data_IF_299550806056
#
_entry.id   IF_299550806056
#
_cell.length_a   1.000
_cell.length_b   1.000
_cell.length_c   1.000
_cell.angle_alpha   90.00
_cell.angle_beta   90.00
_cell.angle_gamma   90.00
#
_symmetry.space_group_name_H-M   'P 1'
#
loop_
_entity.id
_entity.type
_entity.pdbx_description
1 polymer ?
#
# COMPACT_ATOMS: atom_id res chain seq x y z
N UNK A 1 5.32 -22.05 1.77
CA UNK A 1 5.35 -20.94 1.98
C UNK A 1 6.78 -20.25 2.84
N UNK A 2 8.06 -21.07 3.13
CA UNK A 2 9.05 -20.99 3.42
C UNK A 2 10.10 -19.83 2.76
N UNK A 3 10.06 -20.41 1.24
CA UNK A 3 10.66 -19.86 0.17
C UNK A 3 10.29 -18.16 -0.19
N UNK A 4 9.31 -18.27 -0.12
CA UNK A 4 8.43 -16.81 0.01
C UNK A 4 9.01 -15.54 1.40
N UNK A 5 8.69 -15.57 2.34
CA UNK A 5 9.93 -15.26 3.29
C UNK A 5 11.19 -15.10 3.28
N UNK A 6 12.35 -16.12 2.87
CA UNK A 6 12.77 -16.36 2.65
C UNK A 6 13.52 -15.27 1.61
N UNK A 7 12.68 -15.15 0.48
CA UNK A 7 12.95 -14.05 -0.57
C UNK A 7 12.57 -12.56 0.01
N UNK A 8 11.74 -12.33 0.71
CA UNK A 8 11.33 -11.05 0.81
C UNK A 8 12.58 -10.78 2.34
N UNK A 9 13.22 -11.80 3.08
CA UNK A 9 14.49 -11.43 3.59
C UNK A 9 15.48 -10.80 2.89
N UNK A 10 15.43 -11.56 1.91
CA UNK A 10 16.99 -11.26 1.52
C UNK A 10 16.98 -10.03 0.80
N UNK A 11 15.65 -9.79 0.23
CA UNK A 11 15.26 -8.07 -0.33
C UNK A 11 15.25 -6.80 0.52
N UNK A 12 14.84 -7.11 1.92
CA UNK A 12 15.00 -6.51 3.09
C UNK A 12 16.31 -6.41 3.47
N UNK A 13 17.43 -7.08 3.52
CA UNK A 13 18.75 -8.02 4.09
C UNK A 13 19.61 -6.41 3.05
N UNK A 14 19.11 -6.53 1.88
CA UNK A 14 20.23 -5.81 0.36
C UNK A 14 19.45 -4.10 0.45
N UNK A 15 17.86 -4.24 0.73
CA UNK A 15 17.75 -2.33 0.44
C UNK A 15 18.30 -1.87 2.08
N UNK A 16 18.45 -2.21 3.13
CA UNK A 16 19.19 -1.86 4.01
C UNK A 16 19.97 -1.44 3.91
N UNK A 17 21.07 -2.43 3.45
CA UNK A 17 22.38 -2.07 3.51
C UNK A 17 22.72 -1.02 2.18
N UNK A 18 21.52 -0.74 1.01
CA UNK A 18 22.59 0.51 1.03
C UNK A 18 21.69 1.56 1.26
N UNK A 19 20.85 2.20 1.88
CA UNK A 19 19.95 2.95 2.89
C UNK A 19 20.96 3.66 3.61
N UNK A 20 23.07 3.07 4.02
CA UNK A 20 23.82 3.52 4.64
C UNK A 20 24.78 4.67 3.48
N UNK A 21 24.10 4.39 2.56
CA UNK A 21 24.59 5.17 1.35
C UNK A 21 23.32 5.98 0.48
N UNK A 22 22.22 6.48 1.01
CA UNK A 22 21.46 7.08 0.87
C UNK A 22 21.83 8.23 -0.24
N UNK A 23 22.43 8.95 0.48
CA UNK A 23 23.18 10.55 -0.13
C UNK A 23 23.97 10.37 -0.99
N UNK A 24 24.68 9.25 -1.88
CA UNK A 24 24.99 8.69 -2.73
C UNK A 24 24.29 8.15 -3.99
N UNK A 25 23.27 7.91 -3.57
CA UNK A 25 21.82 7.39 -4.31
C UNK A 25 21.22 8.21 -5.06
N UNK A 26 21.21 9.05 -6.10
CA UNK A 26 20.38 9.47 -7.17
C UNK A 26 18.70 9.03 -6.59
N UNK A 27 17.89 9.62 -6.48
CA UNK A 27 16.32 9.76 -6.43
C UNK A 27 16.22 8.54 -5.48
N UNK A 28 17.12 8.49 -4.38
CA UNK A 28 17.26 7.33 -3.51
C UNK A 28 15.12 6.99 -2.81
N UNK A 29 14.57 8.21 -3.02
CA UNK A 29 13.27 7.98 -2.19
C UNK A 29 12.39 7.58 -2.77
N UNK A 30 12.65 7.76 -4.24
CA UNK A 30 11.90 7.23 -5.23
C UNK A 30 12.06 5.89 -6.05
N UNK A 31 13.70 5.68 -5.57
CA UNK A 31 14.39 4.39 -6.43
C UNK A 31 14.27 3.40 -5.44
N UNK A 32 15.63 2.80 -5.06
CA UNK A 32 15.65 1.84 -3.92
C UNK A 32 15.29 1.58 -2.42
N UNK A 33 14.75 3.19 -2.11
CA UNK A 33 14.18 3.49 -0.72
C UNK A 33 12.68 3.34 -0.59
N UNK A 34 11.86 2.99 -1.68
CA UNK A 34 10.34 2.10 -1.95
C UNK A 34 10.69 1.08 -1.39
N UNK A 35 11.60 0.16 -1.51
CA UNK A 35 11.72 -1.13 -1.20
C UNK A 35 11.95 -1.13 0.35
N UNK A 36 12.71 0.05 0.71
CA UNK A 36 12.30 -0.30 2.86
C UNK A 36 11.48 0.36 3.07
N UNK A 37 10.50 1.66 2.76
CA UNK A 37 9.44 1.89 2.45
C UNK A 37 7.77 0.86 2.73
N UNK A 38 8.23 0.08 1.42
CA UNK A 38 6.99 -0.99 1.33
C UNK A 38 7.28 -2.12 2.59
N UNK A 39 8.62 -2.76 2.97
CA UNK A 39 8.79 -3.02 4.13
C UNK A 39 8.51 -2.68 5.42
N UNK A 40 8.73 -2.05 5.56
CA UNK A 40 7.93 -0.93 6.76
C UNK A 40 7.06 -0.85 6.67
N UNK A 41 5.93 -0.11 5.82
CA UNK A 41 4.71 -0.13 5.92
C UNK A 41 3.69 -1.56 6.23
N UNK A 42 4.38 -2.53 5.21
CA UNK A 42 3.24 -3.56 5.23
C UNK A 42 3.83 -4.39 6.51
N UNK A 43 4.63 -3.92 7.25
CA UNK A 43 4.79 -4.60 8.95
C UNK A 43 4.13 -3.90 9.85
N UNK A 44 3.99 -2.88 9.67
CA UNK A 44 3.07 -1.81 10.58
C UNK A 44 2.04 -2.20 9.66
N UNK A 45 1.15 -2.82 8.69
CA UNK A 45 -0.09 -2.87 8.41
C UNK A 45 -0.37 -4.45 9.04
N UNK A 46 0.64 -5.42 9.15
CA UNK A 46 0.38 -6.21 9.16
C UNK A 46 0.90 -6.94 10.93
N UNK A 47 1.10 -6.09 11.39
CA UNK A 47 1.25 -6.20 13.26
C UNK A 47 -0.10 -6.20 13.62
N UNK A 48 -0.42 -7.74 14.47
CA UNK A 48 -1.64 -7.26 15.63
C UNK A 48 -1.56 -5.92 16.36
N UNK A 49 -3.04 -5.63 16.57
CA UNK A 49 -3.40 -4.81 17.15
C UNK A 49 -2.62 -4.79 18.97
N UNK A 50 -1.71 -4.62 18.83
CA UNK A 50 -0.84 -4.32 20.54
C UNK A 50 -0.54 -2.65 20.14
N UNK A 51 -1.27 -2.64 21.69
CA UNK A 51 -1.13 -1.11 21.46
C UNK A 51 0.21 0.05 21.10
N UNK A 52 0.63 -0.02 20.78
CA UNK A 52 1.93 0.24 20.40
C UNK A 52 2.16 0.42 18.73
N UNK A 53 1.22 0.29 18.00
CA UNK A 53 2.12 0.53 16.42
C UNK A 53 1.15 2.04 16.21
N UNK A 54 2.37 2.88 15.22
CA UNK A 54 1.75 4.14 14.95
C UNK A 54 0.69 4.48 14.14
N UNK A 55 0.36 2.97 13.69
CA UNK A 55 -1.02 3.33 12.49
C UNK A 55 -2.07 2.20 13.61
N UNK A 56 -2.52 2.97 14.62
CA UNK A 56 -3.67 2.59 15.47
C UNK A 56 -5.02 2.91 15.11
N UNK A 57 -5.35 3.79 13.85
CA UNK A 57 -6.45 3.77 13.82
C UNK A 57 -6.79 3.72 12.18
N UNK A 58 -7.37 3.78 11.38
CA UNK A 58 -7.24 3.16 9.68
C UNK A 58 -7.12 4.53 9.17
N UNK A 59 -7.54 5.85 9.78
CA UNK A 59 -7.27 6.89 9.34
C UNK A 59 -5.71 7.28 9.23
N UNK A 60 -4.70 6.88 10.32
CA UNK A 60 -3.37 6.91 10.04
C UNK A 60 -3.13 5.83 8.94
N UNK A 61 -3.71 4.77 9.10
CA UNK A 61 -3.01 3.49 8.14
C UNK A 61 -3.58 4.00 6.64
N UNK A 62 -4.73 4.86 6.33
CA UNK A 62 -5.14 4.87 4.78
C UNK A 62 -4.11 6.35 4.17
N UNK A 63 -4.11 6.98 5.41
CA UNK A 63 -2.59 7.93 5.33
C UNK A 63 -1.23 7.68 4.65
N UNK A 64 -1.12 6.75 5.89
CA UNK A 64 0.12 5.73 4.70
C UNK A 64 0.33 5.13 4.28
N UNK A 65 -0.66 4.81 3.41
CA UNK A 65 -1.00 4.04 2.53
C UNK A 65 -0.78 4.98 1.00
N UNK A 66 -1.52 5.79 1.36
CA UNK A 66 -1.99 6.84 0.37
C UNK A 66 -0.40 7.62 0.02
N UNK A 67 0.13 8.10 1.27
CA UNK A 67 1.38 8.25 0.98
C UNK A 67 2.90 7.24 0.14
N UNK A 68 2.47 6.11 0.16
CA UNK A 68 3.71 5.21 -0.31
C UNK A 68 2.78 5.05 -1.47
N UNK A 69 1.64 4.68 -1.77
CA UNK A 69 1.30 3.79 -3.08
C UNK A 69 1.41 6.34 -4.45
N UNK A 70 1.48 7.15 -3.29
CA UNK A 70 2.08 8.07 -3.68
C UNK A 70 2.78 8.11 -4.50
N UNK A 71 4.16 7.72 -3.84
CA UNK A 71 5.67 7.91 -3.85
C UNK A 71 6.06 6.84 -5.25
N UNK A 72 5.29 5.61 -5.09
CA UNK A 72 5.21 4.36 -6.48
C UNK A 72 4.53 5.02 -7.54
N UNK A 73 3.67 5.75 -7.66
CA UNK A 73 3.29 6.35 -9.19
C UNK A 73 4.25 7.34 -9.21
N UNK A 74 5.04 8.39 -8.36
CA UNK A 74 5.54 9.55 -8.89
C UNK A 74 7.42 8.61 -9.61
N UNK A 75 7.49 7.33 -8.60
CA UNK A 75 8.53 6.60 -9.32
C UNK A 75 7.98 6.01 -10.61
N UNK A 76 7.41 5.73 -10.76
CA UNK A 76 6.73 5.50 -12.17
C UNK A 76 6.77 5.99 -13.26
N UNK A 77 6.16 7.34 -12.40
CA UNK A 77 6.42 8.56 -13.71
C UNK A 77 8.11 8.70 -13.94
N UNK A 78 8.78 9.06 -13.08
CA UNK A 78 9.86 9.36 -12.73
C UNK A 78 11.00 8.30 -13.91
N UNK A 79 10.42 6.97 -13.92
CA UNK A 79 11.62 5.99 -14.45
C UNK A 79 10.13 5.29 -15.31
N UNK A 80 9.25 6.05 -16.08
CA UNK A 80 8.34 5.27 -16.51
C UNK A 80 9.14 4.71 -18.12
N UNK A 81 9.99 5.17 -18.89
CA UNK A 81 10.55 4.81 -19.79
C UNK A 81 12.04 4.34 -19.53
N UNK A 82 12.65 4.15 -18.35
CA UNK A 82 13.88 3.26 -17.73
C UNK A 82 13.75 2.49 -17.10
N UNK A 83 12.35 1.98 -16.19
CA UNK A 83 12.53 1.03 -15.47
C UNK A 83 12.45 -0.24 -16.69
N UNK A 84 13.09 -1.38 -16.27
CA UNK A 84 12.15 -2.65 -16.61
C UNK A 84 10.89 -2.97 -16.68
N UNK A 85 10.19 -3.90 -17.37
CA UNK A 85 8.71 -4.54 -17.22
C UNK A 85 9.24 -4.92 -15.15
N UNK A 86 9.88 -6.00 -15.03
CA UNK A 86 10.00 -6.27 -14.04
C UNK A 86 9.80 -5.80 -12.94
N UNK A 87 10.50 -4.32 -12.83
CA UNK A 87 10.47 -3.81 -11.83
C UNK A 87 8.90 -3.06 -11.68
N UNK A 88 8.09 -2.56 -12.96
CA UNK A 88 7.20 -2.45 -13.20
C UNK A 88 5.70 -3.26 -12.29
N UNK A 89 6.03 -4.28 -12.62
CA UNK A 89 5.65 -5.47 -12.13
C UNK A 89 6.09 -5.67 -10.95
N UNK A 90 7.06 -5.40 -9.94
CA UNK A 90 7.02 -5.77 -8.56
C UNK A 90 6.42 -4.13 -7.90
N UNK A 91 6.72 -2.83 -8.42
CA UNK A 91 5.42 -2.31 -8.10
C UNK A 91 4.17 -2.12 -8.05
N UNK A 92 3.64 -3.16 -9.06
CA UNK A 92 2.31 -3.09 -9.11
C UNK A 92 1.61 -4.41 -7.62
N UNK A 93 2.65 -5.21 -7.61
CA UNK A 93 2.59 -6.43 -6.86
C UNK A 93 2.73 -5.65 -5.03
N UNK A 94 4.10 -4.55 -5.23
CA UNK A 94 3.97 -4.21 -3.31
C UNK A 94 2.64 -3.30 -3.41
N UNK A 95 1.75 -2.85 -4.29
CA UNK A 95 0.67 -1.54 -4.55
C UNK A 95 -0.62 -2.50 -3.98
N UNK A 96 -0.52 -3.48 -4.93
CA UNK A 96 -1.44 -4.97 -4.63
C UNK A 96 -1.72 -5.45 -3.08
N UNK A 97 -0.41 -5.48 -2.88
CA UNK A 97 -0.32 -6.19 -1.25
C UNK A 97 -0.86 -5.38 -0.18
N UNK A 98 -0.58 -3.76 -0.42
CA UNK A 98 -0.39 -2.98 0.52
C UNK A 98 -1.96 -2.73 0.63
N UNK A 99 -2.72 -2.37 -0.79
CA UNK A 99 -4.16 -1.99 -0.96
C UNK A 99 -5.22 -3.19 -0.19
N UNK A 100 -4.49 -4.30 -0.45
CA UNK A 100 -5.38 -5.54 0.22
C UNK A 100 -5.01 -5.54 1.80
N UNK A 101 -3.49 -5.38 2.36
CA UNK A 101 -4.05 -4.83 3.90
C UNK A 101 -4.71 -3.95 4.65
N UNK A 102 -4.97 -2.89 3.64
CA UNK A 102 -5.45 -1.63 4.17
C UNK A 102 -7.06 -2.04 4.48
N UNK A 103 -7.53 -2.80 2.93
CA UNK A 103 -8.60 -3.11 2.63
C UNK A 103 -9.41 -4.50 3.94
N UNK A 104 -8.15 -5.01 4.28
CA UNK A 104 -8.70 -6.22 5.22
C UNK A 104 -8.77 -5.38 6.56
N UNK A 105 -8.53 -4.62 6.46
CA UNK A 105 -8.72 -3.86 8.13
C UNK A 105 -9.92 -3.19 8.07
N UNK A 106 -10.68 -2.91 7.08
CA UNK A 106 -11.88 -2.53 7.01
C UNK A 106 -12.80 -3.34 7.79
N UNK A 107 -13.43 -2.99 9.16
CA UNK A 107 -13.97 -3.70 10.09
C UNK A 107 -14.99 -3.09 10.84
N UNK A 108 -15.77 -3.80 12.11
CA UNK A 108 -16.76 -3.15 12.16
C UNK A 108 -16.37 -1.79 13.82
N UNK A 109 -16.71 -0.69 13.49
CA UNK A 109 -16.27 0.69 14.42
C UNK A 109 -15.47 1.55 13.19
N UNK A 110 -15.86 1.31 11.95
CA UNK A 110 -14.93 2.35 11.10
C UNK A 110 -16.33 3.13 10.76
N UNK A 111 -16.03 4.12 10.20
CA UNK A 111 -17.23 5.05 9.62
C UNK A 111 -17.13 5.12 8.08
N UNK A 112 -18.58 4.64 7.44
CA UNK A 112 -18.69 4.69 6.14
C UNK A 112 -17.89 5.55 5.36
N UNK A 113 -17.86 6.86 5.41
CA UNK A 113 -16.84 7.64 5.63
C UNK A 113 -14.81 7.18 5.32
N UNK A 114 -14.96 7.33 6.34
CA UNK A 114 -13.30 6.16 6.63
C UNK A 114 -13.21 5.42 5.65
N UNK A 115 -14.05 4.49 5.40
CA UNK A 115 -14.10 2.90 4.36
C UNK A 115 -14.10 3.62 3.19
N UNK A 116 -14.64 4.29 2.76
CA UNK A 116 -15.17 4.84 1.38
C UNK A 116 -14.03 5.91 0.79
N UNK A 117 -12.69 6.68 1.86
CA UNK A 117 -11.99 7.15 1.67
C UNK A 117 -10.49 5.99 2.29
N UNK A 118 -10.49 5.00 2.36
CA UNK A 118 -9.84 3.81 1.80
C UNK A 118 -9.87 3.72 0.51
N UNK A 119 -11.02 3.49 0.07
CA UNK A 119 -11.05 2.78 -1.10
C UNK A 119 -10.49 4.18 -2.26
N UNK A 120 -10.56 5.16 -2.29
CA UNK A 120 -10.52 6.29 -2.87
C UNK A 120 -9.02 6.28 -3.23
N UNK A 121 -8.26 5.73 -1.67
CA UNK A 121 -6.79 5.67 -2.14
C UNK A 121 -6.22 4.68 -2.71
N UNK A 122 -6.81 3.18 -2.99
CA UNK A 122 -6.73 2.05 -3.58
C UNK A 122 -6.98 2.41 -4.70
N UNK A 123 -8.36 3.30 -5.20
CA UNK A 123 -8.08 3.54 -7.25
C UNK A 123 -7.09 4.13 -7.92
N UNK A 124 -6.28 5.03 -6.60
CA UNK A 124 -5.17 5.71 -7.08
C UNK A 124 -3.94 5.01 -7.43
N UNK A 125 -4.09 3.68 -6.80
CA UNK A 125 -2.67 2.92 -6.91
C UNK A 125 -2.35 2.25 -8.44
N UNK A 126 -1.01 2.17 -8.56
CA UNK A 126 -0.64 1.10 -9.83
C UNK A 126 -0.99 -0.19 -9.78
N UNK A 127 -2.41 -0.59 -9.66
CA UNK A 127 -2.80 -2.18 -9.21
C UNK A 127 -3.06 -2.57 -10.48
N UNK A 128 -3.44 -4.14 -11.23
CA UNK A 128 -4.13 -4.27 -12.42
C UNK A 128 -5.54 -3.66 -12.29
N UNK A 129 -6.16 -3.83 -13.35
CA UNK A 129 -7.87 -3.52 -13.86
C UNK A 129 -8.47 -4.52 -13.11
N UNK A 130 -8.32 -5.62 -12.87
CA UNK A 130 -8.90 -6.96 -12.66
C UNK A 130 -8.95 -6.95 -11.15
N UNK A 131 -8.06 -6.23 -10.44
CA UNK A 131 -8.40 -6.09 -8.99
C UNK A 131 -8.72 -5.02 -8.64
N UNK A 132 -8.57 -3.61 -9.56
CA UNK A 132 -9.14 -2.89 -9.21
C UNK A 132 -11.03 -3.01 -9.74
N UNK A 133 -11.47 -3.53 -10.86
CA UNK A 133 -12.93 -3.94 -10.75
C UNK A 133 -13.45 -5.02 -9.28
N UNK A 134 -12.43 -5.58 -8.44
CA UNK A 134 -12.80 -6.05 -7.28
C UNK A 134 -13.44 -5.14 -6.22
N UNK A 135 -12.17 -4.31 -6.11
CA UNK A 135 -12.64 -3.52 -5.06
C UNK A 135 -13.16 -2.30 -5.47
N UNK A 136 -13.52 -1.75 -6.79
CA UNK A 136 -15.11 -1.01 -6.96
C UNK A 136 -16.46 -2.13 -6.90
N UNK A 137 -16.66 -3.03 -6.64
CA UNK A 137 -17.44 -3.80 -6.06
C UNK A 137 -17.45 -3.79 -4.57
N UNK A 138 -16.73 -3.85 -3.88
CA UNK A 138 -16.45 -3.23 -2.59
C UNK A 138 -16.80 -2.19 -2.29
N UNK A 139 -16.57 -1.15 -2.73
CA UNK A 139 -16.96 0.39 -2.61
C UNK A 139 -18.36 0.59 -3.14
N UNK A 140 -18.82 0.36 -4.13
CA UNK A 140 -20.77 0.00 -4.08
C UNK A 140 -21.08 -0.61 -3.25
N UNK A 141 -20.93 -1.78 -2.59
CA UNK A 141 -21.28 -2.49 -1.43
C UNK A 141 -21.74 -1.65 -0.51
N UNK A 142 -20.12 -0.83 -0.02
CA UNK A 142 -20.33 -0.31 1.51
C UNK A 142 -21.06 1.61 1.01
N UNK A 143 -21.15 1.94 0.26
CA UNK A 143 -22.07 3.09 -0.54
C UNK A 143 -23.11 2.85 -0.36
N UNK A 144 -24.01 1.35 -0.50
CA UNK A 144 -25.27 0.54 -0.76
C UNK A 144 -25.45 1.09 0.55
N UNK A 145 -25.05 0.34 1.42
CA UNK A 145 -25.17 0.21 3.27
C UNK A 145 -25.59 1.72 3.67
N UNK A 146 -24.31 2.40 3.10
CA UNK A 146 -24.83 3.77 3.52
C UNK A 146 -26.00 4.30 3.52
N UNK A 147 -26.19 4.56 1.84
CA UNK A 147 -27.95 4.11 1.56
C UNK A 147 -29.21 3.87 2.22
N UNK A 148 -28.80 2.64 2.80
CA UNK A 148 -30.01 2.37 3.37
C UNK A 148 -30.30 2.47 4.68
N UNK A 149 -28.75 2.70 5.45
CA UNK A 149 -29.07 3.21 6.96
C UNK A 149 -29.02 4.88 7.07
N UNK A 150 -28.81 5.33 5.89
CA UNK A 150 -29.47 6.94 6.19
C UNK A 150 -30.88 7.09 6.10
N UNK A 151 -31.84 7.24 7.33
CA UNK A 151 -33.09 7.41 7.58
C UNK A 151 -33.36 8.62 6.30
N UNK A 152 -34.77 8.07 5.62
CA UNK A 152 -35.27 9.40 4.87
C UNK A 152 -36.04 10.45 5.63
#
# INVERSE_FOLDING_TARGET
MHMQKAKHSEIWRLATCMEDHKSEIENWDLGAGIYISFYLLRSSLQEDNNAMSELDSLESKNAACRDFLGRLNESLQVFSGRLQVDARVAYSKMAEEICGLLLSDIGEGSTYDGQLSCFDTVFRAPIPEDLRSSYLQGAVSVFTCFLSEVPS
#
